data_IF_630305386470
#
_entry.id   IF_630305386470
#
_cell.length_a   1.000
_cell.length_b   1.000
_cell.length_c   1.000
_cell.angle_alpha   90.00
_cell.angle_beta   90.00
_cell.angle_gamma   90.00
#
_symmetry.space_group_name_H-M   'P 1'
#
loop_
_entity.id
_entity.type
_entity.pdbx_description
1 polymer ?
#
# COMPACT_ATOMS: atom_id res chain seq x y z
N UNK A 1 12.70 19.73 5.94
CA UNK A 1 11.71 20.54 4.59
C UNK A 1 11.40 21.79 5.02
N UNK A 2 10.27 22.10 5.60
CA UNK A 2 10.15 23.79 5.84
C UNK A 2 11.26 24.98 6.47
N UNK A 3 11.89 24.60 7.44
CA UNK A 3 12.84 24.74 8.01
C UNK A 3 14.20 25.20 6.42
N UNK A 4 14.33 24.62 6.10
CA UNK A 4 15.28 24.47 4.90
C UNK A 4 14.96 25.86 3.73
N UNK A 5 12.92 25.60 3.48
CA UNK A 5 12.92 26.97 3.23
C UNK A 5 12.49 28.17 4.23
N UNK A 6 12.97 28.67 5.05
CA UNK A 6 13.13 29.65 5.88
C UNK A 6 12.19 29.95 6.90
N UNK A 7 11.21 28.68 6.84
CA UNK A 7 9.90 28.87 8.08
C UNK A 7 10.95 28.14 9.42
N UNK A 8 10.35 28.97 10.04
CA UNK A 8 10.76 28.34 11.91
C UNK A 8 9.82 27.75 12.52
N UNK A 9 10.13 26.54 12.26
CA UNK A 9 8.91 25.47 12.82
C UNK A 9 9.78 24.46 13.61
N UNK A 10 8.83 23.99 14.37
CA UNK A 10 9.31 22.83 15.41
C UNK A 10 8.47 21.87 15.72
N UNK A 11 8.64 20.79 16.37
CA UNK A 11 7.91 19.66 16.64
C UNK A 11 8.45 19.28 17.83
N UNK A 12 7.56 19.01 18.82
CA UNK A 12 7.26 18.15 19.67
C UNK A 12 6.86 16.75 20.13
N UNK A 13 7.58 15.62 19.59
CA UNK A 13 6.92 14.45 20.30
C UNK A 13 6.76 13.80 21.48
N UNK A 14 5.36 13.30 21.95
CA UNK A 14 5.51 13.17 23.00
C UNK A 14 5.25 11.36 23.34
N UNK A 15 6.62 11.09 24.07
CA UNK A 15 6.76 9.74 23.89
C UNK A 15 6.17 9.19 25.37
N UNK A 16 6.67 9.70 26.37
CA UNK A 16 5.96 9.43 27.31
C UNK A 16 4.37 9.99 27.98
N UNK A 17 3.14 9.94 28.06
CA UNK A 17 2.01 10.31 27.80
C UNK A 17 1.42 10.13 29.02
N UNK A 18 1.77 9.51 29.99
CA UNK A 18 1.26 9.10 31.19
C UNK A 18 2.52 8.87 32.20
N UNK A 19 2.71 9.39 33.62
CA UNK A 19 2.27 10.77 33.93
C UNK A 19 2.79 11.73 33.29
N UNK A 20 1.99 12.80 32.56
CA UNK A 20 1.96 13.86 32.07
C UNK A 20 3.03 14.71 32.59
N UNK A 21 4.60 15.02 32.09
CA UNK A 21 5.31 16.10 32.88
C UNK A 21 4.76 17.36 31.80
N UNK A 22 4.45 18.88 33.06
CA UNK A 22 4.19 19.85 32.70
C UNK A 22 6.01 20.73 32.96
N UNK A 23 6.99 20.12 33.60
CA UNK A 23 8.08 20.64 33.86
C UNK A 23 8.77 20.31 32.17
N UNK A 24 8.90 18.99 31.82
CA UNK A 24 9.73 18.35 30.67
C UNK A 24 8.82 19.01 29.19
N UNK A 25 7.62 19.12 29.31
CA UNK A 25 6.84 19.97 28.10
C UNK A 25 7.15 21.05 28.35
N UNK A 26 7.08 22.01 29.05
CA UNK A 26 7.16 23.56 29.40
C UNK A 26 8.91 24.01 28.66
N UNK A 27 9.50 22.81 29.23
CA UNK A 27 11.15 23.39 29.49
C UNK A 27 11.27 22.91 27.57
N UNK A 28 10.46 22.44 26.76
CA UNK A 28 10.81 21.68 25.11
C UNK A 28 10.52 22.63 24.35
N UNK A 29 9.05 23.70 25.28
CA UNK A 29 8.71 24.87 24.44
C UNK A 29 9.75 26.55 24.21
N UNK A 30 10.33 26.44 23.10
CA UNK A 30 10.51 27.94 22.78
C UNK A 30 10.29 29.06 23.20
N UNK A 31 10.42 29.98 24.11
CA UNK A 31 10.49 31.33 24.63
C UNK A 31 10.01 31.73 23.31
N UNK A 32 10.78 31.43 22.24
CA UNK A 32 10.06 32.31 21.04
C UNK A 32 8.59 31.48 20.57
N UNK A 33 7.66 30.92 20.70
CA UNK A 33 6.56 29.92 20.79
C UNK A 33 5.71 30.95 20.98
N UNK A 34 4.54 31.14 19.65
CA UNK A 34 3.42 31.94 20.18
C UNK A 34 2.33 31.49 19.17
N UNK A 35 2.30 30.14 18.73
CA UNK A 35 1.36 28.91 18.13
C UNK A 35 1.79 27.95 18.16
N UNK A 36 0.74 27.17 18.66
CA UNK A 36 0.74 25.60 18.85
C UNK A 36 0.00 24.48 18.20
N UNK A 37 0.13 23.67 17.53
CA UNK A 37 -0.99 23.22 16.51
C UNK A 37 -0.86 21.55 18.01
N UNK A 38 -1.73 21.13 18.33
CA UNK A 38 -1.67 19.25 19.12
C UNK A 38 -2.67 18.95 18.11
N UNK A 39 -1.93 17.30 17.62
CA UNK A 39 -2.33 16.35 17.15
C UNK A 39 -3.08 15.38 17.77
N UNK A 40 -3.90 14.91 17.98
CA UNK A 40 -4.47 14.00 18.07
C UNK A 40 -4.88 12.95 17.54
N UNK A 41 -4.55 11.41 17.77
CA UNK A 41 -5.15 10.23 16.62
C UNK A 41 -6.65 9.39 17.14
N UNK A 42 -7.00 10.33 17.89
CA UNK A 42 -8.43 10.00 18.41
C UNK A 42 -9.70 11.30 18.39
N UNK A 43 -10.74 10.74 18.28
CA UNK A 43 -11.80 11.78 18.44
C UNK A 43 -12.69 11.72 19.82
N UNK A 44 -12.70 12.26 20.63
CA UNK A 44 -13.57 12.42 21.99
C UNK A 44 -14.99 13.16 21.77
N UNK A 45 -15.74 11.80 21.30
CA UNK A 45 -17.36 12.79 21.28
C UNK A 45 -17.82 13.14 22.40
N UNK A 46 -18.72 14.44 22.27
CA UNK A 46 -19.10 15.27 23.48
C UNK A 46 -18.03 15.88 24.47
N UNK A 47 -16.43 15.49 24.11
CA UNK A 47 -15.82 16.38 25.01
C UNK A 47 -15.29 17.76 24.26
N UNK A 48 -14.84 18.91 24.94
CA UNK A 48 -13.86 20.01 24.33
C UNK A 48 -13.05 20.23 23.65
N UNK A 49 -12.40 19.16 23.62
CA UNK A 49 -11.20 18.97 23.04
C UNK A 49 -10.78 17.14 23.22
N UNK A 50 -9.70 16.82 22.08
CA UNK A 50 -9.06 15.76 22.45
C UNK A 50 -8.33 15.67 23.68
N UNK A 51 -8.00 14.35 24.14
CA UNK A 51 -6.74 14.20 25.57
C UNK A 51 -5.57 15.08 25.29
N UNK A 52 -4.90 14.48 24.21
CA UNK A 52 -3.74 15.76 24.46
C UNK A 52 -3.41 17.39 24.19
N UNK A 53 -4.74 17.47 23.30
CA UNK A 53 -4.66 18.96 22.97
C UNK A 53 -5.26 19.52 24.78
N UNK A 54 -5.89 18.70 25.84
CA UNK A 54 -6.57 19.27 26.76
C UNK A 54 -5.07 19.28 27.95
N UNK A 55 -4.57 18.13 27.75
CA UNK A 55 -3.43 18.15 28.35
C UNK A 55 -2.11 19.67 27.98
N UNK A 56 -2.11 19.65 27.09
CA UNK A 56 -1.10 20.28 26.86
C UNK A 56 -1.51 21.97 26.71
N UNK A 57 -2.81 22.51 26.83
CA UNK A 57 -3.62 23.61 27.38
C UNK A 57 -3.31 23.87 28.46
N UNK A 58 -3.60 22.95 29.48
CA UNK A 58 -3.52 22.79 30.87
C UNK A 58 -2.39 22.73 31.38
N UNK A 59 -1.26 22.75 30.98
CA UNK A 59 0.28 22.42 30.98
C UNK A 59 0.75 23.74 30.42
N UNK A 60 0.67 24.06 29.38
CA UNK A 60 0.87 25.80 29.04
C UNK A 60 0.31 26.87 30.09
N UNK A 61 -0.81 26.63 30.81
CA UNK A 61 -1.47 26.93 31.74
C UNK A 61 -0.70 27.43 32.99
N UNK A 62 -0.59 26.62 33.45
CA UNK A 62 0.63 25.93 34.54
C UNK A 62 1.74 25.99 34.92
N UNK A 63 2.10 26.19 33.82
CA UNK A 63 3.74 26.72 33.34
C UNK A 63 3.64 28.39 32.92
N UNK A 64 2.12 29.36 33.30
CA UNK A 64 2.38 30.36 32.95
C UNK A 64 2.62 30.88 31.24
N UNK A 65 2.28 30.26 30.54
CA UNK A 65 2.63 30.16 29.21
C UNK A 65 1.35 30.61 28.46
N UNK A 66 0.79 31.61 29.08
CA UNK A 66 -1.15 31.66 28.72
C UNK A 66 -0.93 32.53 27.43
N UNK A 67 0.43 33.20 26.71
CA UNK A 67 0.64 33.80 25.42
C UNK A 67 1.04 33.08 24.41
N UNK A 68 0.26 31.87 24.73
CA UNK A 68 0.60 30.82 23.33
C UNK A 68 -0.74 30.44 22.66
N UNK A 69 -1.02 30.83 21.60
CA UNK A 69 -2.47 29.81 20.79
C UNK A 69 -1.97 28.83 20.49
N UNK A 70 -3.11 28.03 20.99
CA UNK A 70 -3.17 26.43 20.79
C UNK A 70 -4.39 25.95 20.69
N UNK A 71 -4.30 25.31 18.98
CA UNK A 71 -5.19 24.68 18.31
C UNK A 71 -5.29 23.13 18.25
N UNK A 72 -6.48 22.48 18.44
CA UNK A 72 -6.65 21.43 18.90
C UNK A 72 -6.62 20.62 16.74
N UNK A 73 -5.57 19.74 16.47
CA UNK A 73 -6.44 18.72 15.38
C UNK A 73 -6.54 17.15 15.25
N UNK A 74 -7.60 16.72 14.58
CA UNK A 74 -7.34 14.97 14.58
C UNK A 74 -6.40 14.79 13.24
N UNK A 75 -5.50 13.55 13.36
CA UNK A 75 -5.00 12.77 12.73
C UNK A 75 -5.44 11.58 12.46
N UNK A 76 -5.05 10.62 10.94
CA UNK A 76 -4.74 9.36 10.93
C UNK A 76 -5.94 8.22 12.00
N UNK A 77 -6.77 9.24 11.51
CA UNK A 77 -8.44 8.20 11.94
C UNK A 77 -8.85 7.17 10.91
N UNK A 78 -9.18 6.03 11.71
CA UNK A 78 -9.55 4.77 11.20
C UNK A 78 -8.27 4.64 10.12
N UNK A 79 -6.93 4.83 11.12
CA UNK A 79 -5.66 4.29 10.36
C UNK A 79 -5.42 4.76 9.26
N UNK A 80 -5.94 5.77 8.80
CA UNK A 80 -5.37 6.72 7.53
C UNK A 80 -3.95 7.23 7.90
N UNK A 81 -2.94 7.21 6.84
CA UNK A 81 -1.83 7.37 6.32
C UNK A 81 -1.76 8.50 7.03
N UNK A 82 -0.77 9.39 7.43
CA UNK A 82 -0.69 10.69 7.41
C UNK A 82 0.92 11.14 6.51
N UNK A 83 0.28 11.95 5.26
CA UNK A 83 1.54 12.40 4.20
C UNK A 83 2.17 14.01 4.84
N UNK A 84 3.77 13.82 4.29
CA UNK A 84 4.33 15.32 4.52
C UNK A 84 3.51 16.63 4.35
N UNK A 85 2.38 16.62 2.76
CA UNK A 85 1.72 17.44 2.44
C UNK A 85 0.75 17.72 3.30
N UNK A 86 -0.23 16.86 3.95
CA UNK A 86 -0.96 16.96 5.38
C UNK A 86 0.06 17.77 6.15
N UNK A 87 0.79 17.12 7.27
CA UNK A 87 1.51 18.03 8.33
C UNK A 87 1.83 19.39 7.80
N UNK A 88 2.41 19.43 6.40
CA UNK A 88 2.49 20.84 6.05
C UNK A 88 1.46 22.12 5.80
N UNK A 89 0.58 21.56 5.54
CA UNK A 89 -1.29 22.25 5.73
C UNK A 89 -1.49 22.56 7.64
N UNK A 90 -0.76 22.26 8.52
CA UNK A 90 -1.43 22.28 9.67
C UNK A 90 -0.14 23.50 10.34
N UNK A 91 0.81 23.57 9.43
CA UNK A 91 1.66 24.93 9.79
C UNK A 91 1.06 25.94 8.61
N UNK A 92 0.54 25.47 7.77
CA UNK A 92 -0.41 26.61 7.06
C UNK A 92 -1.50 27.29 7.93
N UNK A 93 -1.69 26.67 8.40
CA UNK A 93 -3.33 26.92 9.23
C UNK A 93 -2.70 27.69 10.40
N UNK A 94 -1.51 27.26 11.19
CA UNK A 94 -0.85 27.90 12.45
C UNK A 94 -0.16 29.62 11.81
N UNK A 95 0.01 29.21 10.76
CA UNK A 95 0.24 30.76 9.96
C UNK A 95 -0.52 31.68 10.10
N UNK A 96 -1.87 31.27 9.84
CA UNK A 96 -3.22 32.46 9.65
C UNK A 96 -2.92 33.28 11.05
N UNK A 97 -3.95 34.69 10.98
CA UNK A 97 -4.05 35.27 11.83
C UNK A 97 -4.54 34.60 12.97
N UNK A 98 -6.02 33.96 12.29
CA UNK A 98 -7.53 33.42 13.13
C UNK A 98 -6.98 31.56 12.39
N UNK A 99 -5.49 30.81 13.14
CA UNK A 99 -6.27 29.39 12.61
C UNK A 99 -7.66 28.56 12.96
N UNK A 100 -7.73 27.83 12.03
CA UNK A 100 -8.83 26.98 12.76
C UNK A 100 -8.56 25.65 13.94
N UNK A 101 -9.34 25.91 14.60
CA UNK A 101 -9.22 25.08 15.66
C UNK A 101 -10.11 23.75 15.49
N UNK A 102 -10.10 22.78 16.20
CA UNK A 102 -10.81 21.14 16.12
C UNK A 102 -10.84 20.89 14.31
N UNK A 103 -9.61 20.87 13.93
CA UNK A 103 -9.63 20.36 12.27
C UNK A 103 -9.18 19.27 12.15
N UNK A 104 -9.49 18.59 11.20
CA UNK A 104 -9.00 17.04 11.08
C UNK A 104 -8.10 17.51 9.52
N UNK A 105 -7.19 16.05 9.44
CA UNK A 105 -6.27 16.28 8.35
C UNK A 105 -6.60 14.74 7.73
N UNK A 106 -6.53 14.72 6.35
CA UNK A 106 -7.04 13.32 5.32
C UNK A 106 -8.03 13.35 5.30
N UNK A 107 -9.29 13.72 5.88
CA UNK A 107 -10.40 13.05 5.63
C UNK A 107 -11.09 14.15 4.47
N UNK A 108 -11.54 13.67 3.34
CA UNK A 108 -12.28 14.51 2.39
C UNK A 108 -13.81 15.23 3.01
N UNK A 109 -14.08 15.59 3.70
CA UNK A 109 -14.78 16.49 4.48
C UNK A 109 -15.62 17.94 3.18
N UNK A 110 -16.07 17.87 2.90
CA UNK A 110 -17.08 18.54 2.27
C UNK A 110 -18.70 18.65 2.43
N UNK A 111 -18.50 18.43 3.76
CA UNK A 111 -20.23 18.43 4.85
C UNK A 111 -19.75 19.62 5.84
N UNK A 112 -18.87 19.26 6.65
CA UNK A 112 -18.54 20.23 7.93
C UNK A 112 -17.96 21.18 7.30
N UNK A 113 -16.92 20.63 6.47
CA UNK A 113 -15.48 21.69 6.70
C UNK A 113 -14.65 21.93 7.83
N UNK A 114 -14.45 20.70 8.34
CA UNK A 114 -13.70 20.78 9.07
C UNK A 114 -12.15 20.65 8.92
N UNK A 115 -12.06 19.36 7.48
CA UNK A 115 -10.55 19.28 7.19
C UNK A 115 -9.99 20.82 6.67
N UNK A 116 -8.46 20.62 6.60
CA UNK A 116 -7.42 21.71 6.09
C UNK A 116 -7.72 20.78 4.92
N UNK A 117 -7.71 21.75 3.87
CA UNK A 117 -7.18 21.83 2.56
C UNK A 117 -5.62 21.03 2.71
N UNK A 118 -5.29 20.85 1.56
CA UNK A 118 -3.49 19.69 1.60
C UNK A 118 -2.89 19.76 0.29
N UNK A 119 -2.04 19.86 -0.28
CA UNK A 119 -1.39 19.89 -1.40
C UNK A 119 -0.29 18.63 -0.99
N UNK A 120 -0.36 17.28 -1.79
CA UNK A 120 0.51 16.26 -1.84
C UNK A 120 1.87 16.58 -2.43
N UNK A 121 3.08 16.38 -1.72
CA UNK A 121 4.84 16.77 -1.71
C UNK A 121 4.98 15.61 -2.02
N UNK A 122 6.33 15.16 -2.85
CA UNK A 122 7.61 14.63 -2.44
C UNK A 122 8.36 15.24 -1.61
N UNK A 123 8.55 14.73 -0.84
CA UNK A 123 10.22 15.09 0.38
C UNK A 123 11.14 14.86 -0.51
N UNK A 124 12.37 15.59 -1.07
CA UNK A 124 13.80 14.70 -1.05
C UNK A 124 14.48 14.11 -0.33
N UNK A 125 14.54 12.71 -0.74
CA UNK A 125 15.33 11.37 0.11
C UNK A 125 16.58 11.33 -0.88
N UNK A 126 17.15 12.50 -0.81
CA UNK A 126 18.68 11.88 -1.53
C UNK A 126 19.31 10.50 -1.75
N UNK A 127 19.96 9.59 -2.42
CA UNK A 127 20.26 8.49 -1.95
C UNK A 127 19.13 6.92 -1.51
N UNK A 128 17.93 7.04 -1.24
CA UNK A 128 16.68 6.22 -0.83
C UNK A 128 15.91 6.21 -1.63
N UNK A 129 16.05 4.36 -2.19
CA UNK A 129 15.30 3.78 -3.05
C UNK A 129 13.83 3.21 -2.55
N UNK A 130 12.91 3.76 -2.67
CA UNK A 130 11.25 3.61 -1.98
C UNK A 130 10.79 2.57 -3.08
N UNK A 131 10.10 1.24 -2.61
CA UNK A 131 9.24 0.20 -2.93
C UNK A 131 8.25 -0.18 -3.18
N UNK A 132 7.58 -0.23 -3.99
CA UNK A 132 5.56 -1.02 -3.53
C UNK A 132 5.22 -2.09 -4.04
N UNK A 133 4.87 -3.02 -2.98
CA UNK A 133 4.79 -4.50 -4.20
C UNK A 133 3.93 -5.17 -3.56
N UNK A 134 2.99 -5.51 -4.81
CA UNK A 134 1.43 -6.06 -4.64
C UNK A 134 1.52 -7.35 -4.69
N UNK A 135 1.02 -8.04 -3.70
CA UNK A 135 1.09 -9.83 -3.74
C UNK A 135 -0.25 -10.21 -3.45
N UNK A 136 -0.51 -11.22 -3.58
CA UNK A 136 -1.78 -12.13 -2.96
C UNK A 136 -1.50 -12.57 -2.13
N UNK A 137 -2.19 -13.12 -0.64
CA UNK A 137 -2.33 -13.56 -0.02
C UNK A 137 -1.98 -14.82 0.31
N UNK A 138 -0.61 -15.43 0.70
CA UNK A 138 -0.29 -16.48 0.52
C UNK A 138 0.52 -17.24 -0.68
N UNK A 139 0.80 -16.01 -1.44
CA UNK A 139 1.91 -16.42 -2.43
C UNK A 139 3.37 -16.49 -2.21
N UNK A 140 3.09 -15.93 -1.19
CA UNK A 140 4.70 -16.25 -0.15
C UNK A 140 5.62 -14.50 -0.58
N UNK A 141 4.89 -13.23 -1.18
CA UNK A 141 5.40 -12.58 -1.40
C UNK A 141 6.12 -11.69 -0.10
N UNK A 142 5.17 -11.44 0.99
CA UNK A 142 5.32 -10.98 2.88
C UNK A 142 7.12 -11.86 2.96
N UNK A 143 7.33 -13.18 2.74
CA UNK A 143 8.35 -13.94 2.99
C UNK A 143 9.51 -12.95 2.07
N UNK A 144 9.10 -13.19 1.21
CA UNK A 144 10.33 -12.88 0.19
C UNK A 144 10.89 -11.24 0.52
N UNK A 145 10.10 -10.47 0.97
CA UNK A 145 10.21 -8.71 0.71
C UNK A 145 10.66 -8.68 2.26
N UNK A 146 10.21 -9.86 3.16
CA UNK A 146 11.16 -9.73 4.53
C UNK A 146 12.62 -10.16 4.49
N UNK A 147 12.99 -11.33 3.96
CA UNK A 147 13.70 -11.68 3.79
C UNK A 147 14.75 -11.03 2.56
N UNK A 148 14.39 -10.08 1.48
CA UNK A 148 15.45 -9.00 1.10
C UNK A 148 15.37 -7.84 1.72
N UNK A 149 14.78 -7.43 2.73
CA UNK A 149 15.08 -6.19 3.95
C UNK A 149 16.35 -6.47 4.42
N UNK A 150 15.97 -8.01 5.28
CA UNK A 150 16.95 -8.83 6.19
C UNK A 150 18.72 -8.65 5.00
N UNK A 151 18.25 -9.01 3.98
CA UNK A 151 19.80 -9.09 3.02
C UNK A 151 20.36 -7.36 3.11
N UNK A 152 19.20 -6.73 2.57
CA UNK A 152 19.69 -5.23 2.06
C UNK A 152 20.41 -4.84 3.52
N UNK A 153 19.49 -4.93 4.34
CA UNK A 153 20.14 -4.66 5.98
C UNK A 153 21.21 -4.83 6.67
N UNK A 154 21.27 -6.13 6.47
CA UNK A 154 22.22 -7.21 7.38
C UNK A 154 23.52 -7.44 6.38
N UNK A 155 23.43 -7.96 5.41
CA UNK A 155 24.64 -8.13 4.48
C UNK A 155 25.18 -6.45 3.69
N UNK A 156 23.88 -6.00 3.09
CA UNK A 156 24.02 -4.81 2.43
C UNK A 156 24.98 -3.29 3.65
N UNK A 157 24.38 -3.81 4.73
CA UNK A 157 25.19 -2.56 5.33
C UNK A 157 23.83 -1.17 5.37
N UNK A 158 23.16 -1.25 4.90
CA UNK A 158 21.80 -0.07 4.18
C UNK A 158 20.73 -0.23 5.28
N UNK A 159 20.47 1.31 5.32
CA UNK A 159 18.94 1.89 6.56
C UNK A 159 17.95 0.93 5.78
N UNK A 160 17.41 0.46 6.43
CA UNK A 160 16.38 -0.29 5.38
C UNK A 160 14.31 -0.29 6.66
N UNK A 161 13.65 -0.09 6.09
CA UNK A 161 12.34 0.07 6.16
C UNK A 161 11.22 -0.87 6.31
N UNK A 162 10.78 -1.38 6.61
CA UNK A 162 9.18 -2.26 5.81
C UNK A 162 8.02 -2.09 6.60
N UNK A 163 6.83 -1.68 5.39
CA UNK A 163 5.61 -1.72 6.19
C UNK A 163 4.83 -2.51 5.60
N UNK A 164 4.15 -3.90 6.04
CA UNK A 164 2.85 -4.87 5.07
C UNK A 164 1.74 -4.04 5.50
N UNK A 165 0.84 -4.05 4.52
CA UNK A 165 -0.64 -3.64 4.52
C UNK A 165 -0.74 -5.13 4.27
N UNK A 166 -2.03 -5.47 4.79
CA UNK A 166 -2.87 -6.85 4.36
C UNK A 166 -4.70 -6.72 4.16
N UNK A 167 -5.15 -7.21 3.19
CA UNK A 167 -6.26 -6.84 3.01
C UNK A 167 -6.99 -7.59 4.39
N UNK A 168 -8.47 -7.51 4.80
CA UNK A 168 -9.10 -8.20 5.89
C UNK A 168 -9.69 -9.36 5.84
N UNK A 169 -9.31 -9.91 4.48
CA UNK A 169 -9.40 -11.26 3.16
C UNK A 169 -8.51 -12.06 3.88
N UNK A 170 -8.36 -13.19 4.94
CA UNK A 170 -7.27 -13.83 5.22
C UNK A 170 -6.96 -14.69 3.64
N UNK A 171 -7.48 -15.18 2.95
CA UNK A 171 -6.94 -16.31 1.97
C UNK A 171 -7.71 -15.59 0.72
N UNK A 172 -6.67 -15.27 -0.06
CA UNK A 172 -6.72 -14.41 -1.16
C UNK A 172 -7.06 -13.39 -1.63
N UNK A 173 -6.50 -12.86 -0.38
CA UNK A 173 -6.68 -10.95 -0.03
C UNK A 173 -5.11 -10.23 -0.53
N UNK A 174 -5.68 -9.06 -0.75
CA UNK A 174 -4.75 -8.11 -1.33
C UNK A 174 -3.49 -7.78 -0.42
N UNK A 175 -1.97 -8.21 -0.44
CA UNK A 175 -0.71 -7.80 -0.05
C UNK A 175 -0.13 -6.24 0.01
N UNK A 176 0.51 -5.50 0.18
CA UNK A 176 0.87 -4.51 -0.48
C UNK A 176 2.53 -4.15 0.67
N UNK A 177 3.54 -4.43 0.12
CA UNK A 177 4.83 -4.28 0.46
C UNK A 177 4.93 -2.88 0.19
N UNK A 178 5.12 -1.92 1.24
CA UNK A 178 5.82 -0.26 0.98
C UNK A 178 7.62 -0.55 1.93
N UNK A 179 8.20 -0.53 1.04
CA UNK A 179 9.67 -0.98 1.53
C UNK A 179 10.77 0.68 0.94
N UNK A 180 11.28 0.76 1.82
CA UNK A 180 12.48 1.82 1.69
C UNK A 180 14.07 1.70 2.32
N UNK A 181 14.64 1.62 1.39
CA UNK A 181 16.12 1.50 1.46
C UNK A 181 17.46 2.93 1.16
N UNK A 182 18.31 3.05 2.03
CA UNK A 182 19.03 4.13 2.12
C UNK A 182 20.18 3.77 3.09
N UNK A 183 21.06 5.16 2.45
CA UNK A 183 22.53 4.85 3.20
C UNK A 183 22.37 6.26 4.67
N UNK A 184 21.09 6.91 4.56
CA UNK A 184 20.92 7.57 6.07
C UNK A 184 20.09 7.23 6.16
N UNK A 185 20.05 7.31 7.93
CA UNK A 185 18.24 6.89 8.39
C UNK A 185 17.30 7.30 7.90
N UNK A 186 16.01 6.23 7.94
CA UNK A 186 15.09 6.32 7.24
C UNK A 186 13.84 7.47 8.19
N UNK A 187 13.48 8.44 8.19
CA UNK A 187 12.44 9.01 9.07
C UNK A 187 11.09 9.19 9.01
N UNK A 188 10.52 8.67 7.60
CA UNK A 188 9.27 8.39 6.87
C UNK A 188 8.53 7.23 7.49
N UNK A 189 7.21 7.66 8.55
CA UNK A 189 6.73 7.44 8.84
C UNK A 189 4.92 7.09 8.26
N UNK A 190 5.26 7.41 6.74
CA UNK A 190 3.73 7.59 6.20
C UNK A 190 4.11 6.25 4.66
N UNK A 191 3.17 5.35 4.46
CA UNK A 191 3.34 4.67 3.38
C UNK A 191 4.16 5.24 2.18
N UNK A 192 4.48 4.42 1.35
CA UNK A 192 5.05 4.69 -0.13
C UNK A 192 3.77 5.03 -0.93
N UNK A 193 3.83 6.40 -1.47
CA UNK A 193 3.20 7.08 -2.47
C UNK A 193 3.75 7.41 -3.57
N UNK A 194 5.00 7.74 -3.43
CA UNK A 194 5.88 7.41 -4.52
C UNK A 194 6.73 6.46 -4.57
N UNK A 195 7.04 6.07 -5.84
CA UNK A 195 8.12 4.43 -5.45
C UNK A 195 8.80 4.59 -6.69
N UNK A 196 10.07 3.65 -6.40
CA UNK A 196 11.34 4.41 -7.88
C UNK A 196 11.24 2.68 -8.60
N UNK A 197 10.59 1.71 -7.08
CA UNK A 197 10.25 0.86 -8.24
C UNK A 197 8.73 -0.25 -7.67
N UNK A 198 7.81 -0.49 -8.57
CA UNK A 198 6.68 -1.14 -8.59
C UNK A 198 6.64 -2.18 -9.18
N UNK A 199 6.36 -3.40 -8.29
CA UNK A 199 6.13 -4.75 -8.50
C UNK A 199 5.12 -5.78 -8.07
N UNK A 200 4.34 -6.00 -9.07
CA UNK A 200 2.67 -6.73 -9.42
C UNK A 200 2.99 -7.94 -9.54
N UNK A 201 2.51 -9.02 -8.46
CA UNK A 201 2.96 -10.38 -8.39
C UNK A 201 2.00 -10.99 -8.66
N UNK A 202 0.68 -10.65 -9.11
CA UNK A 202 -0.74 -11.17 -9.36
C UNK A 202 -1.00 -10.51 -10.62
N UNK A 203 -1.44 -10.78 -11.84
CA UNK A 203 -1.65 -10.22 -13.22
C UNK A 203 -3.09 -9.88 -12.99
N UNK A 204 -3.84 -10.05 -12.87
CA UNK A 204 -5.40 -10.00 -12.67
C UNK A 204 -5.19 -8.43 -11.42
N UNK A 205 -4.41 -8.19 -10.66
CA UNK A 205 -4.60 -6.61 -10.28
C UNK A 205 -4.38 -5.25 -10.93
N UNK A 206 -3.61 -5.93 -12.51
CA UNK A 206 -3.81 -4.62 -12.90
C UNK A 206 -5.11 -4.32 -13.72
N UNK A 207 -6.39 -5.27 -13.61
CA UNK A 207 -7.68 -4.77 -13.99
C UNK A 207 -8.23 -4.28 -12.32
N UNK A 208 -7.76 -4.47 -11.58
CA UNK A 208 -8.43 -4.49 -9.88
C UNK A 208 -8.01 -3.23 -9.53
N UNK A 209 -6.93 -2.74 -9.55
CA UNK A 209 -6.36 -1.99 -9.37
C UNK A 209 -5.61 -0.94 -9.70
N UNK A 210 -5.38 0.34 -8.98
CA UNK A 210 -4.37 1.24 -10.01
C UNK A 210 -2.77 1.07 -9.57
N UNK A 211 -2.26 0.25 -9.89
CA UNK A 211 -1.18 -0.46 -9.52
C UNK A 211 0.14 0.53 -9.72
N UNK A 212 -0.37 1.86 -10.69
CA UNK A 212 0.62 2.69 -11.45
C UNK A 212 0.91 3.69 -10.80
N UNK A 213 -0.53 3.92 -9.83
CA UNK A 213 -0.58 5.47 -9.11
C UNK A 213 0.81 6.03 -8.77
N UNK A 214 1.15 4.97 -7.55
CA UNK A 214 2.61 5.73 -7.12
C UNK A 214 4.08 5.56 -7.67
N UNK A 215 3.95 4.84 -8.29
CA UNK A 215 4.90 5.04 -9.59
C UNK A 215 5.49 6.55 -10.09
N UNK A 216 7.29 6.45 -9.53
CA UNK A 216 7.54 7.91 -10.50
C UNK A 216 8.07 7.83 -11.42
N UNK A 217 8.12 9.11 -12.23
CA UNK A 217 8.52 9.40 -13.30
C UNK A 217 10.33 8.71 -13.49
N UNK A 218 10.40 8.01 -14.76
CA UNK A 218 11.20 6.87 -14.75
C UNK A 218 11.66 6.19 -14.06
N UNK A 219 10.17 6.10 -13.32
CA UNK A 219 10.46 4.58 -11.91
C UNK A 219 10.23 3.23 -13.05
N UNK A 220 10.75 2.18 -12.36
CA UNK A 220 10.96 0.73 -12.86
C UNK A 220 9.72 -0.33 -12.06
N UNK A 221 8.84 -0.47 -13.36
CA UNK A 221 7.67 -1.34 -12.95
C UNK A 221 7.61 -2.98 -13.45
N UNK A 222 8.02 -4.03 -12.76
CA UNK A 222 7.56 -5.15 -13.00
C UNK A 222 6.30 -5.69 -12.85
N UNK A 223 6.00 -6.74 -13.57
CA UNK A 223 4.77 -7.65 -13.90
C UNK A 223 5.38 -8.90 -14.24
N UNK A 224 4.40 -9.58 -12.73
CA UNK A 224 4.68 -10.92 -12.95
C UNK A 224 3.42 -11.21 -13.81
N UNK A 225 3.45 -11.92 -14.89
CA UNK A 225 2.40 -12.61 -15.78
C UNK A 225 2.91 -13.70 -16.81
N UNK A 226 1.86 -14.62 -17.66
CA UNK A 226 1.90 -15.04 -18.58
C UNK A 226 1.67 -14.78 -20.01
N UNK A 227 1.77 -13.48 -20.13
CA UNK A 227 1.52 -12.99 -21.45
C UNK A 227 3.25 -12.71 -21.99
N UNK A 228 2.90 -12.56 -23.28
CA UNK A 228 4.32 -12.04 -23.99
C UNK A 228 4.08 -10.41 -24.47
N UNK A 229 5.24 -10.11 -24.55
CA UNK A 229 4.98 -8.41 -25.42
C UNK A 229 4.06 -8.12 -26.22
N UNK A 230 4.03 -8.76 -27.02
CA UNK A 230 2.67 -8.71 -27.83
C UNK A 230 1.37 -9.01 -27.74
N UNK A 231 1.14 -9.40 -26.27
CA UNK A 231 -0.11 -9.52 -25.71
C UNK A 231 -0.78 -8.87 -24.98
N UNK A 232 0.01 -7.89 -24.70
CA UNK A 232 0.14 -6.56 -23.66
C UNK A 232 -0.73 -5.72 -23.96
N UNK A 233 -0.52 -5.65 -25.14
CA UNK A 233 -1.93 -4.65 -25.94
C UNK A 233 -3.38 -4.92 -25.69
N UNK A 234 -3.46 -6.32 -24.98
CA UNK A 234 -5.01 -6.58 -25.21
C UNK A 234 -5.26 -6.82 -23.61
N UNK A 235 -3.95 -6.82 -22.73
CA UNK A 235 -4.53 -7.47 -21.07
C UNK A 235 -4.00 -6.23 -20.37
N UNK A 236 -3.54 -5.28 -20.78
CA UNK A 236 -3.48 -4.09 -19.58
C UNK A 236 -4.55 -3.20 -20.03
N UNK A 237 -5.03 -2.31 -19.25
CA UNK A 237 -6.15 -1.07 -18.79
C UNK A 237 -5.59 -0.09 -19.57
N UNK A 238 -6.17 0.82 -20.05
CA UNK A 238 -5.96 2.07 -20.16
C UNK A 238 -5.55 2.70 -19.57
N UNK A 239 -5.72 2.59 -18.92
CA UNK A 239 -5.15 3.76 -17.35
C UNK A 239 -3.53 3.60 -17.32
N UNK A 240 -3.13 2.18 -16.77
CA UNK A 240 -2.07 1.62 -16.98
C UNK A 240 -0.81 1.93 -17.88
N UNK A 241 -1.87 1.48 -19.25
CA UNK A 241 -0.86 1.95 -20.51
C UNK A 241 -0.52 3.67 -20.31
N UNK A 242 -1.62 4.63 -20.60
CA UNK A 242 -1.54 5.97 -20.24
C UNK A 242 -0.17 6.55 -19.29
N UNK A 243 -0.24 5.78 -18.26
CA UNK A 243 0.50 5.92 -16.67
C UNK A 243 1.80 5.82 -17.19
N UNK A 244 2.38 4.52 -17.48
CA UNK A 244 3.73 3.76 -18.08
C UNK A 244 4.42 4.73 -18.99
N UNK A 245 3.28 5.11 -20.19
CA UNK A 245 3.69 6.07 -20.99
C UNK A 245 4.06 7.82 -20.59
N UNK A 246 3.60 8.12 -20.35
CA UNK A 246 3.68 9.51 -19.37
C UNK A 246 4.71 9.79 -18.53
N UNK A 247 4.61 8.46 -17.64
CA UNK A 247 5.80 8.57 -16.56
C UNK A 247 7.02 7.87 -17.33
N UNK A 248 7.00 8.01 -18.29
CA UNK A 248 8.39 6.83 -18.71
C UNK A 248 8.89 5.79 -18.13
N UNK A 249 8.47 5.11 -18.15
CA UNK A 249 8.46 3.92 -17.20
C UNK A 249 9.31 3.27 -17.90
N UNK A 250 10.46 2.68 -16.97
CA UNK A 250 11.11 1.35 -16.90
C UNK A 250 9.85 0.52 -17.32
N UNK A 251 9.28 -0.12 -17.88
CA UNK A 251 8.45 -1.38 -17.58
C UNK A 251 9.19 -3.13 -18.12
N UNK A 252 8.78 -3.76 -16.85
CA UNK A 252 9.72 -5.55 -17.09
C UNK A 252 8.24 -6.22 -17.15
N UNK A 253 8.41 -7.42 -18.03
CA UNK A 253 7.37 -8.62 -17.13
C UNK A 253 8.38 -9.47 -17.12
N UNK A 254 7.89 -10.94 -16.39
CA UNK A 254 8.57 -12.15 -15.87
C UNK A 254 6.99 -12.84 -15.59
N UNK A 255 7.63 -13.86 -16.30
CA UNK A 255 6.36 -15.32 -16.35
C UNK A 255 7.36 -16.29 -15.00
N UNK A 256 7.32 -15.70 -13.57
CA UNK A 256 7.88 -16.77 -12.73
C UNK A 256 7.24 -18.16 -12.32
N UNK A 257 5.89 -18.14 -12.79
CA UNK A 257 5.00 -19.48 -12.68
C UNK A 257 5.48 -20.05 -13.46
N UNK A 258 5.68 -20.26 -14.62
CA UNK A 258 6.30 -20.78 -15.89
C UNK A 258 8.04 -21.27 -15.56
N UNK A 259 8.83 -20.24 -15.08
CA UNK A 259 10.15 -20.70 -14.91
C UNK A 259 10.01 -21.65 -13.45
N UNK A 260 8.95 -21.43 -12.42
CA UNK A 260 8.94 -22.20 -11.24
C UNK A 260 8.68 -23.67 -11.61
N UNK A 261 7.62 -23.95 -12.86
CA UNK A 261 7.06 -25.22 -13.22
C UNK A 261 8.02 -26.04 -13.66
N UNK A 262 9.18 -25.26 -14.44
CA UNK A 262 10.19 -25.98 -15.23
C UNK A 262 11.40 -26.28 -14.68
N UNK A 263 11.78 -25.88 -13.61
CA UNK A 263 12.84 -26.54 -12.39
C UNK A 263 11.86 -27.31 -11.17
N UNK A 264 10.61 -27.76 -11.40
CA UNK A 264 10.07 -28.84 -10.28
C UNK A 264 9.42 -28.01 -9.29
N UNK A 265 9.27 -26.32 -8.87
CA UNK A 265 8.96 -25.69 -7.72
C UNK A 265 7.47 -25.32 -7.34
N UNK A 266 7.16 -25.58 -8.77
CA UNK A 266 5.24 -25.73 -9.02
C UNK A 266 4.94 -24.47 -8.86
N UNK A 267 3.82 -23.79 -7.87
CA UNK A 267 3.56 -22.74 -8.11
C UNK A 267 4.52 -21.63 -6.97
N UNK A 268 5.80 -21.90 -6.76
CA UNK A 268 6.60 -21.53 -5.49
C UNK A 268 7.45 -19.91 -6.55
N UNK A 269 7.08 -19.06 -6.51
CA UNK A 269 8.00 -18.05 -7.43
C UNK A 269 8.27 -16.63 -6.60
N UNK A 270 8.58 -17.52 -4.99
CA UNK A 270 9.56 -16.00 -4.33
C UNK A 270 10.91 -15.96 -4.49
N UNK A 271 11.33 -16.81 -5.08
CA UNK A 271 12.90 -16.61 -5.28
C UNK A 271 13.07 -16.45 -6.75
N UNK A 272 12.35 -16.01 -7.33
CA UNK A 272 12.32 -15.94 -8.85
C UNK A 272 12.36 -14.50 -8.79
N UNK A 273 11.08 -13.83 -8.32
CA UNK A 273 10.48 -12.69 -7.82
C UNK A 273 11.33 -12.05 -7.42
N UNK A 274 12.30 -12.24 -6.05
CA UNK A 274 13.09 -11.65 -5.78
C UNK A 274 14.89 -11.91 -5.98
N UNK A 275 15.19 -12.54 -7.28
CA UNK A 275 16.39 -12.27 -7.82
C UNK A 275 15.95 -11.10 -9.10
N UNK A 276 14.57 -11.25 -9.62
CA UNK A 276 13.99 -9.80 -10.22
C UNK A 276 14.14 -8.88 -9.58
N UNK A 277 13.87 -8.86 -8.51
CA UNK A 277 13.70 -7.20 -7.72
C UNK A 277 14.90 -6.84 -7.65
N UNK A 278 16.16 -7.93 -6.72
CA UNK A 278 17.49 -7.11 -7.01
C UNK A 278 18.22 -6.88 -8.00
N UNK A 279 18.12 -7.22 -8.89
CA UNK A 279 18.32 -7.40 -10.85
C UNK A 279 17.96 -6.27 -11.12
N UNK A 280 16.70 -5.68 -10.70
CA UNK A 280 16.27 -4.91 -11.45
C UNK A 280 16.69 -3.20 -10.59
N UNK A 281 16.41 -3.30 -8.85
CA UNK A 281 17.21 -2.04 -8.57
C UNK A 281 18.29 -2.21 -8.31
N UNK A 282 18.91 -3.11 -8.18
CA UNK A 282 20.72 -3.00 -7.61
C UNK A 282 20.77 -1.98 -6.54
N UNK A 283 19.90 -1.75 -5.31
CA UNK A 283 20.10 -1.67 -4.41
C UNK A 283 21.59 -2.26 -3.19
N UNK A 284 21.72 -3.26 -3.67
CA UNK A 284 23.42 -3.63 -3.02
C UNK A 284 23.81 -4.80 -4.35
N UNK A 285 25.21 -5.26 -4.46
CA UNK A 285 26.38 -5.48 -4.64
C UNK A 285 25.20 -6.72 -5.12
N UNK A 286 25.14 -7.30 -6.54
CA UNK A 286 24.37 -8.34 -7.15
C UNK A 286 24.98 -9.75 -6.73
N UNK A 287 26.03 -10.03 -6.27
CA UNK A 287 27.00 -11.22 -5.86
C UNK A 287 26.78 -10.95 -4.66
N UNK A 288 26.50 -10.24 -3.94
CA UNK A 288 25.87 -10.12 -2.23
C UNK A 288 24.48 -10.31 -1.88
N UNK A 289 23.92 -10.30 -2.88
CA UNK A 289 22.50 -10.74 -3.05
C UNK A 289 22.31 -11.72 -2.88
N UNK A 290 22.64 -12.43 -4.26
CA UNK A 290 22.66 -14.09 -4.65
C UNK A 290 23.34 -15.12 -3.41
N UNK A 291 24.84 -14.93 -2.78
CA UNK A 291 25.40 -15.40 -2.14
C UNK A 291 24.55 -14.80 -0.88
N UNK A 292 23.75 -14.15 -0.03
CA UNK A 292 23.15 -14.11 0.68
C UNK A 292 21.35 -15.06 0.89
N UNK A 293 20.97 -14.91 -0.57
CA UNK A 293 19.39 -15.60 -0.63
C UNK A 293 19.75 -17.03 -1.09
N UNK A 294 21.18 -17.44 -1.35
CA UNK A 294 21.50 -19.05 -1.44
C UNK A 294 21.87 -19.53 -0.08
N UNK A 295 22.15 -18.39 0.56
CA UNK A 295 22.64 -19.16 2.17
C UNK A 295 21.12 -19.47 2.98
N UNK A 296 20.10 -18.29 2.46
CA UNK A 296 18.78 -18.22 3.37
C UNK A 296 18.18 -19.60 2.47
N UNK A 297 18.11 -19.77 1.35
CA UNK A 297 17.62 -21.04 1.29
C UNK A 297 18.35 -22.53 1.57
N UNK A 298 19.60 -22.51 2.17
CA UNK A 298 20.26 -23.59 2.47
C UNK A 298 19.80 -23.76 3.93
N UNK A 299 19.58 -22.40 5.01
CA UNK A 299 19.22 -22.61 6.26
C UNK A 299 17.33 -22.86 6.25
N UNK A 300 16.94 -22.62 5.48
CA UNK A 300 15.37 -22.73 5.55
C UNK A 300 15.09 -24.06 5.29
N UNK A 301 15.81 -24.74 3.96
CA UNK A 301 14.89 -25.86 3.06
C UNK A 301 15.90 -27.42 3.70
N UNK A 302 17.68 -27.01 4.18
CA UNK A 302 18.38 -28.13 3.88
C UNK A 302 17.67 -29.19 4.94
N UNK A 303 17.40 -28.57 6.39
CA UNK A 303 16.96 -29.95 7.23
C UNK A 303 15.37 -30.10 6.69
N UNK A 304 14.81 -29.54 6.65
CA UNK A 304 13.58 -30.18 6.26
C UNK A 304 12.85 -31.22 5.06
N UNK A 305 13.76 -30.43 3.69
CA UNK A 305 13.25 -31.16 2.90
C UNK A 305 14.83 -31.78 1.97
N UNK A 306 15.68 -31.52 2.14
CA UNK A 306 17.35 -31.97 1.73
C UNK A 306 18.22 -31.25 0.62
N UNK A 307 19.57 -31.57 0.34
CA UNK A 307 19.76 -30.59 -0.77
C UNK A 307 19.09 -30.43 -1.86
N UNK A 308 18.46 -31.30 -2.67
CA UNK A 308 18.04 -31.54 -3.90
C UNK A 308 16.61 -30.36 -3.80
N UNK A 309 15.99 -29.68 -2.51
CA UNK A 309 15.04 -28.69 -2.53
C UNK A 309 15.43 -27.24 -2.50
N UNK A 310 16.94 -27.18 -2.20
CA UNK A 310 17.98 -25.98 -1.79
C UNK A 310 18.37 -25.73 -3.01
N UNK A 311 18.93 -26.92 -4.03
CA UNK A 311 19.26 -26.67 -5.34
C UNK A 311 18.18 -26.25 -6.46
N UNK A 312 17.16 -26.15 -6.02
CA UNK A 312 16.22 -25.93 -7.05
C UNK A 312 15.91 -24.77 -6.59
N UNK A 313 15.60 -23.86 -5.11
CA UNK A 313 15.56 -22.83 -4.81
C UNK A 313 17.28 -21.80 -5.44
N UNK A 314 17.78 -22.13 -4.99
CA UNK A 314 19.30 -21.65 -5.53
C UNK A 314 19.06 -21.34 -7.31
N UNK A 315 18.71 -22.18 -7.95
CA UNK A 315 18.41 -22.68 -9.75
C UNK A 315 17.19 -20.77 -9.72
N UNK A 316 16.42 -21.03 -8.69
CA UNK A 316 14.97 -20.14 -9.05
C UNK A 316 15.50 -18.77 -8.57
N UNK A 317 16.46 -18.59 -8.01
CA UNK A 317 17.06 -17.22 -7.91
C UNK A 317 17.75 -16.82 -8.86
N UNK A 318 18.87 -17.71 -9.84
CA UNK A 318 19.56 -17.27 -10.90
C UNK A 318 18.93 -17.45 -11.52
N UNK A 319 17.50 -18.12 -12.31
CA UNK A 319 16.99 -17.79 -13.39
C UNK A 319 16.10 -16.35 -13.13
N UNK A 320 15.45 -15.66 -11.68
CA UNK A 320 14.91 -14.63 -11.45
C UNK A 320 15.91 -13.53 -11.97
N UNK A 321 16.83 -13.29 -11.53
CA UNK A 321 18.62 -12.36 -11.93
C UNK A 321 18.07 -12.46 -13.61
N UNK A 322 17.89 -13.25 -14.59
CA UNK A 322 18.47 -13.27 -16.17
C UNK A 322 16.23 -13.13 -16.35
N UNK A 323 15.70 -13.59 -15.88
CA UNK A 323 14.22 -13.55 -16.97
C UNK A 323 13.54 -12.60 -17.08
N UNK A 324 13.59 -11.51 -16.37
CA UNK A 324 12.96 -10.49 -16.80
C UNK A 324 13.34 -9.66 -18.22
N UNK A 325 12.41 -9.52 -18.78
CA UNK A 325 12.03 -8.81 -20.04
C UNK A 325 11.77 -7.67 -20.33
N UNK A 326 12.59 -6.43 -20.88
CA UNK A 326 12.08 -5.24 -21.12
C UNK A 326 11.62 -5.29 -22.06
N UNK A 327 10.03 -4.00 -21.87
CA UNK A 327 8.99 -4.07 -22.81
C UNK A 327 9.49 -2.25 -23.39
N UNK A 328 9.46 -2.30 -24.91
CA UNK A 328 9.69 -0.78 -25.19
C UNK A 328 8.16 -0.48 -25.35
N UNK A 329 7.83 0.42 -24.73
CA UNK A 329 6.52 1.13 -24.27
C UNK A 329 6.07 1.82 -25.87
N UNK A 330 4.79 1.75 -26.53
CA UNK A 330 4.35 2.41 -27.91
C UNK A 330 4.44 3.67 -26.99
N UNK A 331 4.51 4.58 -27.77
CA UNK A 331 4.13 6.29 -27.99
C UNK A 331 2.35 6.34 -27.87
N UNK A 332 2.04 5.42 -28.69
CA UNK A 332 0.39 5.15 -28.74
C UNK A 332 0.00 4.97 -27.14
N UNK A 333 0.27 4.53 -26.79
CA UNK A 333 0.27 4.31 -25.28
C UNK A 333 -0.33 5.66 -24.30
N UNK A 334 -0.25 6.69 -24.18
CA UNK A 334 0.28 7.46 -23.80
C UNK A 334 -1.87 8.30 -23.99
N UNK A 335 -2.28 7.93 -25.02
CA UNK A 335 -3.33 8.06 -25.45
C UNK A 335 -4.48 6.86 -25.55
N UNK A 336 -4.01 6.06 -25.05
CA UNK A 336 -5.42 4.87 -25.10
C UNK A 336 -6.57 5.37 -24.08
N UNK A 337 -7.31 4.75 -24.63
CA UNK A 337 -8.79 5.62 -24.53
C UNK A 337 -9.69 4.52 -23.42
N UNK A 338 -10.12 4.80 -22.00
CA UNK A 338 -10.71 3.40 -21.47
C UNK A 338 -11.86 3.10 -22.56
N UNK A 339 -12.28 1.55 -22.48
CA UNK A 339 -13.56 0.53 -22.63
C UNK A 339 -14.23 0.85 -21.90
N UNK A 340 -15.16 1.24 -22.32
CA UNK A 340 -16.31 0.97 -21.36
C UNK A 340 -17.21 -0.59 -20.56
N UNK A 341 -16.67 -0.44 -18.88
CA UNK A 341 -16.87 -1.47 -18.30
C UNK A 341 -18.32 -2.01 -18.01
N UNK A 342 -19.02 -2.95 -18.30
CA UNK A 342 -20.08 -3.26 -18.36
C UNK A 342 -20.49 -3.23 -16.45
N UNK A 343 -21.67 -2.24 -16.12
CA UNK A 343 -21.69 -2.76 -14.57
C UNK A 343 -22.46 -4.64 -14.23
N UNK A 344 -22.40 -4.75 -13.38
CA UNK A 344 -22.69 -6.11 -12.62
C UNK A 344 -24.01 -5.64 -12.46
N UNK A 345 -24.91 -6.72 -12.97
CA UNK A 345 -26.12 -7.06 -12.95
C UNK A 345 -26.96 -6.43 -11.24
N UNK A 346 -27.87 -5.71 -10.88
CA UNK A 346 -28.26 -5.70 -9.47
C UNK A 346 -27.59 -4.86 -8.99
N UNK A 347 -26.36 -4.37 -9.36
CA UNK A 347 -25.71 -3.20 -8.93
C UNK A 347 -26.81 -2.11 -8.01
N UNK A 348 -26.48 -1.81 -6.56
CA UNK A 348 -27.22 -0.46 -6.42
C UNK A 348 -26.40 0.48 -6.25
N UNK A 349 -26.74 1.75 -6.18
CA UNK A 349 -26.23 2.94 -6.25
C UNK A 349 -25.10 3.13 -4.93
N UNK A 350 -25.60 2.59 -3.55
CA UNK A 350 -24.45 2.14 -2.40
C UNK A 350 -23.45 1.26 -2.96
N UNK A 351 -24.20 -0.01 -3.59
CA UNK A 351 -22.83 -0.99 -4.69
C UNK A 351 -21.56 -0.18 -4.90
N UNK A 352 -22.43 0.49 -5.49
CA UNK A 352 -21.77 1.60 -7.01
C UNK A 352 -20.43 2.47 -6.07
N UNK A 353 -20.91 3.70 -5.46
CA UNK A 353 -20.96 4.51 -5.08
C UNK A 353 -20.03 4.48 -3.84
N UNK A 354 -19.99 3.82 -3.07
CA UNK A 354 -19.39 3.06 -1.73
C UNK A 354 -18.35 1.75 -1.91
N UNK A 355 -19.20 0.89 -2.04
CA UNK A 355 -18.68 -0.49 -1.77
C UNK A 355 -17.51 -0.94 -3.00
N UNK A 356 -17.73 -0.53 -4.10
CA UNK A 356 -16.91 -0.70 -5.74
C UNK A 356 -15.58 0.04 -5.23
N UNK A 357 -15.59 1.60 -5.02
CA UNK A 357 -14.18 2.17 -4.20
C UNK A 357 -13.66 1.79 -2.94
N UNK A 358 -14.10 1.49 -1.92
CA UNK A 358 -13.34 0.28 -0.84
C UNK A 358 -12.86 -0.77 -1.68
N UNK A 359 -13.44 -1.49 -2.69
CA UNK A 359 -12.90 -2.48 -3.04
C UNK A 359 -11.89 -2.49 -4.02
N UNK A 360 -11.52 -1.04 -4.71
CA UNK A 360 -10.46 -0.56 -5.28
C UNK A 360 -9.44 0.06 -4.61
N UNK A 361 -9.78 -0.35 -3.19
CA UNK A 361 -8.48 0.50 -2.48
C UNK A 361 -8.33 1.76 -2.69
N UNK A 362 -9.71 3.03 -2.61
CA UNK A 362 -10.07 4.35 -3.29
C UNK A 362 -10.50 4.68 -2.02
N UNK A 363 -11.10 4.25 -1.12
CA UNK A 363 -12.23 4.48 -0.01
C UNK A 363 -11.78 6.01 0.34
N UNK A 364 -10.55 6.31 1.05
CA UNK A 364 -9.71 7.44 1.33
C UNK A 364 -9.97 8.79 0.50
N UNK A 365 -10.79 8.61 -1.27
CA UNK A 365 -10.30 9.76 -1.43
C UNK A 365 -12.39 9.96 -1.39
N UNK A 366 -12.95 8.72 -1.01
CA UNK A 366 -14.37 9.29 -0.62
C UNK A 366 -15.01 10.47 -0.08
N UNK A 367 -15.46 10.89 -0.37
CA UNK A 367 -16.31 12.36 0.27
C UNK A 367 -17.20 12.26 1.52
N UNK A 368 -17.42 12.82 2.28
CA UNK A 368 -18.19 12.12 3.31
C UNK A 368 -19.42 12.60 3.17
N UNK A 369 -20.03 13.89 1.95
CA UNK A 369 -21.29 13.39 1.51
C UNK A 369 -21.32 12.08 0.99
N UNK A 370 -20.98 11.35 0.60
CA UNK A 370 -21.48 10.17 -0.29
C UNK A 370 -22.49 9.18 0.47
N UNK A 371 -21.06 8.92 1.91
CA UNK A 371 -21.78 8.49 3.03
C UNK A 371 -23.09 8.97 3.50
N UNK A 372 -23.20 10.23 3.72
CA UNK A 372 -24.41 10.75 4.21
C UNK A 372 -25.52 11.27 3.27
N UNK A 373 -25.53 11.01 1.83
CA UNK A 373 -26.14 10.18 0.72
C UNK A 373 -26.90 8.76 0.97
N UNK A 374 -26.25 8.32 1.01
CA UNK A 374 -26.72 6.62 1.50
C UNK A 374 -26.93 6.85 2.83
N UNK A 375 -26.81 7.23 4.05
CA UNK A 375 -27.57 7.00 4.88
C UNK A 375 -26.88 6.61 6.58
N UNK A 376 -25.61 6.02 5.63
CA UNK A 376 -24.45 5.53 6.36
C UNK A 376 -23.90 5.69 7.23
N UNK A 377 -24.13 7.66 8.07
CA UNK A 377 -23.16 7.77 8.63
C UNK A 377 -23.33 7.42 10.44
N UNK A 378 -24.01 6.24 10.57
CA UNK A 378 -24.27 6.06 12.05
C UNK A 378 -23.83 4.55 11.85
N UNK A 379 -23.13 3.82 10.71
CA UNK A 379 -22.49 2.50 10.60
C UNK A 379 -23.27 1.17 10.04
N UNK A 380 -24.47 2.01 9.62
CA UNK A 380 -25.32 1.17 8.87
C UNK A 380 -24.89 0.69 7.58
N UNK A 381 -24.99 -0.29 6.85
CA UNK A 381 -24.27 -0.87 5.88
C UNK A 381 -25.39 -1.89 5.26
N UNK A 382 -25.85 -1.03 4.00
CA UNK A 382 -26.54 -2.50 3.00
C UNK A 382 -26.64 -3.95 3.31
N UNK A 383 -27.40 -4.82 3.28
CA UNK A 383 -27.01 -6.30 3.44
C UNK A 383 -26.83 -6.59 1.34
N UNK A 384 -26.15 -7.96 1.76
CA UNK A 384 -26.10 -8.87 0.62
C UNK A 384 -24.73 -7.86 -0.27
N UNK A 385 -24.30 -6.89 0.01
CA UNK A 385 -23.16 -6.33 -0.38
C UNK A 385 -21.77 -7.52 -0.86
N UNK A 386 -21.77 -8.09 -0.51
CA UNK A 386 -20.91 -9.59 -0.81
C UNK A 386 -20.93 -9.96 -1.39
N UNK A 387 -21.54 -10.16 -2.48
CA UNK A 387 -21.85 -10.64 -3.90
C UNK A 387 -21.00 -9.55 -4.67
N UNK A 388 -20.94 -8.61 -4.35
CA UNK A 388 -20.21 -7.69 -5.32
C UNK A 388 -18.27 -7.84 -4.94
N UNK A 389 -18.23 -7.82 -3.91
CA UNK A 389 -17.03 -8.35 -3.18
C UNK A 389 -16.21 -9.13 -4.07
N UNK A 390 -16.18 -9.32 -5.21
CA UNK A 390 -15.57 -10.86 -6.09
C UNK A 390 -13.57 -10.53 -6.18
N UNK A 391 -12.72 -11.34 -5.92
CA UNK A 391 -11.72 -11.79 -5.38
C UNK A 391 -11.25 -11.49 -7.03
N UNK A 392 -11.65 -11.65 -7.80
CA UNK A 392 -11.44 -12.23 -9.64
C UNK A 392 -10.14 -12.82 -9.53
N UNK A 393 -9.46 -13.53 -8.38
CA UNK A 393 -7.83 -13.77 -8.51
C UNK A 393 -7.29 -15.11 -8.93
N UNK A 394 -8.74 -15.65 -9.54
CA UNK A 394 -8.19 -16.88 -10.64
C UNK A 394 -7.97 -16.78 -11.82
N UNK A 395 -7.21 -17.04 -12.22
CA UNK A 395 -6.26 -17.25 -13.87
C UNK A 395 -7.09 -18.50 -14.50
N UNK A 396 -7.28 -19.56 -13.67
CA UNK A 396 -7.97 -20.74 -14.19
C UNK A 396 -9.11 -20.84 -13.52
N UNK A 397 -10.28 -21.15 -14.02
CA UNK A 397 -11.58 -21.58 -12.89
C UNK A 397 -11.59 -22.93 -13.44
N UNK A 398 -12.50 -24.09 -13.10
CA UNK A 398 -13.21 -25.17 -13.39
C UNK A 398 -14.54 -25.15 -14.33
N UNK A 399 -14.29 -25.40 -14.80
CA UNK A 399 -15.74 -25.39 -16.10
C UNK A 399 -16.52 -27.05 -15.24
N UNK A 400 -17.76 -26.95 -15.27
CA UNK A 400 -18.86 -27.96 -15.11
C UNK A 400 -18.95 -28.89 -16.71
N UNK A 401 -19.09 -30.03 -16.92
CA UNK A 401 -19.10 -30.25 -18.06
C UNK A 401 -20.57 -30.96 -18.13
N UNK A 402 -21.62 -30.81 -18.47
CA UNK A 402 -23.39 -31.67 -18.05
C UNK A 402 -22.93 -32.97 -18.85
N UNK A 403 -22.57 -32.89 -20.01
CA UNK A 403 -22.76 -33.87 -20.63
C UNK A 403 -21.59 -35.17 -19.97
N UNK A 404 -20.86 -34.66 -19.34
CA UNK A 404 -19.76 -35.74 -18.73
C UNK A 404 -20.55 -36.30 -17.49
N UNK A 405 -21.43 -35.30 -16.76
CA UNK A 405 -22.16 -35.27 -15.21
C UNK A 405 -22.53 -36.86 -15.39
N UNK A 406 -22.71 -37.36 -13.86
CA UNK A 406 -23.30 -38.21 -13.59
C UNK A 406 -24.40 -38.24 -12.51
N UNK A 407 -24.15 -36.81 -12.15
CA UNK A 407 -24.86 -36.20 -10.97
C UNK A 407 -24.62 -37.15 -9.27
N UNK A 408 -23.43 -37.28 -9.38
CA UNK A 408 -23.10 -38.34 -7.78
C UNK A 408 -22.67 -37.35 -6.80
N UNK A 409 -22.86 -36.23 -7.15
CA UNK A 409 -22.39 -34.60 -5.84
C UNK A 409 -21.07 -34.79 -5.30
N UNK A 410 -20.08 -35.78 -5.87
CA UNK A 410 -19.40 -35.60 -5.15
C UNK A 410 -18.20 -34.28 -5.25
N UNK A 411 -18.47 -33.54 -6.40
CA UNK A 411 -17.38 -32.14 -5.99
C UNK A 411 -18.16 -31.48 -5.20
N UNK A 412 -19.57 -31.21 -4.85
CA UNK A 412 -20.58 -31.08 -3.86
C UNK A 412 -20.17 -31.37 -2.57
N UNK A 413 -19.95 -32.15 -2.16
CA UNK A 413 -19.66 -33.00 -0.87
C UNK A 413 -18.18 -32.68 -0.30
N UNK A 414 -17.19 -32.40 -1.70
CA UNK A 414 -15.87 -32.04 -1.19
C UNK A 414 -15.42 -30.92 -0.91
N UNK A 415 -16.52 -29.94 -1.96
CA UNK A 415 -16.01 -28.02 -1.69
C UNK A 415 -16.21 -28.05 -0.12
N UNK A 416 -14.74 -27.49 -0.06
CA UNK A 416 -14.98 -27.26 1.44
C UNK A 416 -15.33 -25.39 1.86
N UNK A 417 -15.83 -24.82 0.76
CA UNK A 417 -16.43 -23.81 0.75
C UNK A 417 -17.87 -24.10 0.14
N UNK A 418 -18.70 -24.84 -0.03
CA UNK A 418 -20.15 -24.88 -0.82
C UNK A 418 -20.23 -23.83 -1.82
N UNK A 419 -18.95 -23.91 -2.40
CA UNK A 419 -19.35 -23.41 -4.17
C UNK A 419 -19.26 -23.79 -4.75
N UNK A 420 -19.94 -25.29 -4.94
CA UNK A 420 -20.93 -25.84 -5.83
C UNK A 420 -21.77 -26.48 -4.86
N UNK A 421 -23.26 -26.16 -5.74
CA UNK A 421 -24.66 -26.69 -4.84
C UNK A 421 -25.01 -27.51 -6.10
N UNK A 422 -25.83 -28.82 -5.53
CA UNK A 422 -26.90 -29.04 -6.19
C UNK A 422 -28.00 -28.46 -6.39
N UNK A 423 -28.89 -28.14 -7.27
CA UNK A 423 -30.17 -27.69 -7.51
C UNK A 423 -30.83 -28.13 -8.26
N UNK A 424 -32.46 -28.37 -7.84
CA UNK A 424 -33.41 -28.95 -8.97
C UNK A 424 -33.84 -27.54 -9.89
N UNK A 425 -33.86 -27.99 -11.27
CA UNK A 425 -34.52 -27.50 -12.00
C UNK A 425 -35.71 -27.70 -12.46
N UNK A 426 -36.84 -26.83 -12.35
CA UNK A 426 -38.20 -26.69 -12.69
C UNK A 426 -38.40 -27.21 -14.04
#
# INVERSE_FOLDING_TARGET
YLNAQGRKVGMVQIHLYRPFSVKHFAAAIPASVKKIAVLDRSKETGSVGEPVYLDVVTALNQAGRNDITVVGGRYGLSSKDTTPGQFIAVYDNLAKDAPKNNFTIGINDDVTHTSLDYTEIELPHPGQISCKLWGLGGDGTVGANKNAISTIGFVGGKYAQAYFSYDTMKSGGLTQSHLRFGDKPILSTYLVNSADFVAVHAPTYVKKYDVTADLKDGGTFLLNCPWSVGELEEHLPAKMKRDLARKHANFYIIDAAKLAAAIGLGKRTNNILQGAFFALTKVIPMDLAIEDMKKNNYNSYFKKAGQKIVDMNNQAVDLGVQASVKVEIPAAWADATDEPVAEPKNMTPFVRDIVMPLDKQQGDKLPVSVFQKHGVLDGTWENGTSAFSKRGVATKVPKWNAESCIQCNRCSMCCPHAAIRPVLLA
#
